data_IF_172797988558
#
_entry.id   IF_172797988558
#
_cell.length_a   1.000
_cell.length_b   1.000
_cell.length_c   1.000
_cell.angle_alpha   90.00
_cell.angle_beta   90.00
_cell.angle_gamma   90.00
#
_symmetry.space_group_name_H-M   'P 1'
#
loop_
_entity.id
_entity.type
_entity.pdbx_description
1 polymer ?
#
# COMPACT_ATOMS: atom_id res chain seq x y z
N UNK A 1 -11.01 -10.73 15.91
CA UNK A 1 -10.09 -10.18 16.14
C UNK A 1 -9.62 -8.61 15.68
N UNK A 2 -9.26 -8.08 17.29
CA UNK A 2 -8.78 -6.63 17.20
C UNK A 2 -7.55 -6.61 16.12
N UNK A 3 -7.48 -6.44 15.01
CA UNK A 3 -6.62 -6.52 14.16
C UNK A 3 -5.68 -5.14 14.37
N UNK A 4 -4.56 -4.84 15.07
CA UNK A 4 -3.85 -3.66 14.68
C UNK A 4 -2.95 -3.74 13.71
N UNK A 5 -3.00 -2.92 12.95
CA UNK A 5 -2.50 -3.02 11.78
C UNK A 5 -0.66 -2.73 12.38
N UNK A 6 -0.25 -3.37 11.58
CA UNK A 6 1.54 -3.78 11.91
C UNK A 6 2.29 -3.48 10.44
N UNK A 7 3.35 -2.31 10.66
CA UNK A 7 3.88 -1.56 9.50
C UNK A 7 5.61 -1.80 9.87
N UNK A 8 6.25 -2.50 9.14
CA UNK A 8 7.45 -2.53 9.15
C UNK A 8 8.41 -1.76 8.09
N UNK A 9 9.22 -0.62 8.18
CA UNK A 9 9.98 -0.43 7.12
C UNK A 9 11.08 -1.06 7.19
N UNK A 10 11.45 -1.98 5.87
CA UNK A 10 12.49 -2.79 5.31
C UNK A 10 13.86 -1.86 4.61
N UNK A 11 13.28 -0.88 3.99
CA UNK A 11 14.47 0.17 3.64
C UNK A 11 13.85 1.49 3.36
N UNK A 12 14.39 2.28 4.32
CA UNK A 12 13.92 3.53 4.78
C UNK A 12 14.31 4.66 2.85
N UNK A 13 13.32 5.16 2.44
CA UNK A 13 13.44 6.03 1.62
C UNK A 13 13.95 7.67 2.25
N UNK A 14 14.31 8.12 1.05
CA UNK A 14 14.90 9.38 1.23
C UNK A 14 14.22 10.93 0.27
N UNK A 15 12.68 10.50 -0.11
CA UNK A 15 12.06 10.93 -0.51
C UNK A 15 11.20 12.24 0.20
N UNK A 16 10.04 12.95 -0.44
CA UNK A 16 9.23 13.65 -0.16
C UNK A 16 8.03 12.33 0.58
N UNK A 17 8.25 12.78 1.90
CA UNK A 17 6.46 12.11 2.21
C UNK A 17 5.42 12.46 1.80
N UNK A 18 4.42 11.43 1.16
CA UNK A 18 3.03 10.88 0.42
C UNK A 18 2.04 11.98 1.39
N UNK A 19 1.60 12.80 0.84
CA UNK A 19 0.91 13.39 1.48
C UNK A 19 -0.80 13.50 0.97
N UNK A 20 -1.93 13.68 1.68
CA UNK A 20 -3.43 13.70 1.53
C UNK A 20 -3.37 14.35 -0.14
N UNK A 21 -4.09 13.27 -1.22
CA UNK A 21 -4.61 13.83 -2.66
C UNK A 21 -3.26 13.70 -3.29
N UNK A 22 -2.41 13.18 -2.98
CA UNK A 22 -1.10 12.90 -3.92
C UNK A 22 -1.16 11.61 -4.57
N UNK A 23 -1.16 11.91 -6.08
CA UNK A 23 -1.01 10.33 -7.01
C UNK A 23 0.39 9.69 -6.64
N UNK A 24 0.03 8.44 -5.69
CA UNK A 24 1.52 7.53 -5.71
C UNK A 24 1.74 6.64 -7.12
N UNK A 25 2.73 5.79 -7.63
CA UNK A 25 2.70 5.01 -8.26
C UNK A 25 3.55 3.98 -7.33
N UNK A 26 3.21 2.91 -7.47
CA UNK A 26 3.90 2.15 -6.56
C UNK A 26 3.72 0.63 -6.92
N UNK A 27 4.93 -0.34 -6.42
CA UNK A 27 4.63 -1.56 -6.86
C UNK A 27 4.46 -2.32 -5.04
N UNK A 28 3.35 -3.33 -5.11
CA UNK A 28 2.68 -4.49 -4.51
C UNK A 28 2.31 -5.28 -4.48
N UNK A 29 2.15 -6.54 -3.43
CA UNK A 29 1.76 -8.30 -3.43
C UNK A 29 0.98 -7.94 -1.96
N UNK A 30 -0.26 -8.55 -2.20
CA UNK A 30 -0.90 -8.53 -1.31
C UNK A 30 -1.09 -10.34 -1.09
N UNK A 31 -1.36 -10.40 0.33
CA UNK A 31 -1.66 -11.86 0.89
C UNK A 31 -2.23 -11.87 1.59
N UNK A 32 -3.24 -12.72 1.56
CA UNK A 32 -4.51 -13.83 3.49
C UNK A 32 -3.46 -13.89 3.91
N UNK A 33 -3.93 -14.67 5.29
CA UNK A 33 -3.32 -14.95 6.12
C UNK A 33 -3.05 -16.66 5.76
N UNK A 34 -3.58 -17.08 5.26
CA UNK A 34 -3.20 -18.69 4.60
C UNK A 34 -1.89 -18.44 3.13
N UNK A 35 -1.10 -17.57 3.20
CA UNK A 35 -0.55 -17.31 2.23
C UNK A 35 -0.90 -17.00 0.66
N UNK A 36 -2.60 -17.46 0.59
CA UNK A 36 -3.02 -17.03 -0.71
C UNK A 36 -3.15 -15.21 -1.38
N UNK A 37 -2.23 -15.38 -2.55
CA UNK A 37 -2.24 -13.82 -3.07
C UNK A 37 -3.61 -13.29 -3.59
N UNK A 38 -3.71 -12.51 -2.87
CA UNK A 38 -4.85 -11.84 -3.41
C UNK A 38 -4.91 -11.00 -4.64
N UNK A 39 -4.12 -9.97 -4.76
CA UNK A 39 -3.32 -9.28 -5.53
C UNK A 39 -2.41 -9.19 -5.67
N UNK A 40 -1.34 -8.69 -6.68
CA UNK A 40 -0.14 -8.18 -6.87
C UNK A 40 0.28 -7.44 -8.68
N UNK A 41 0.44 -6.21 -8.32
CA UNK A 41 1.07 -5.00 -9.05
C UNK A 41 1.97 -5.90 -10.51
N UNK A 42 3.09 -6.72 -9.77
CA UNK A 42 4.21 -7.71 -10.51
C UNK A 42 3.41 -8.67 -11.49
N UNK A 43 2.27 -9.59 -10.94
CA UNK A 43 1.24 -10.43 -11.56
C UNK A 43 1.13 -9.66 -12.50
N UNK A 44 0.37 -8.88 -12.66
CA UNK A 44 0.06 -7.68 -13.90
C UNK A 44 1.23 -6.88 -14.76
N UNK A 45 1.97 -6.81 -14.27
CA UNK A 45 2.93 -6.37 -14.89
C UNK A 45 3.27 -4.50 -15.52
N UNK A 46 2.50 -4.13 -14.54
CA UNK A 46 2.11 -2.90 -14.61
C UNK A 46 1.88 -2.18 -12.90
N UNK A 47 2.46 -0.94 -12.87
CA UNK A 47 3.03 -0.38 -10.67
C UNK A 47 1.52 -0.27 -10.91
N UNK A 48 1.27 -0.09 -10.24
CA UNK A 48 -0.37 0.38 -9.58
C UNK A 48 -0.19 2.18 -9.10
N UNK A 49 -1.37 2.77 -9.19
CA UNK A 49 -1.27 4.14 -9.54
C UNK A 49 -2.80 4.55 -8.36
N UNK A 50 -2.37 5.15 -7.48
CA UNK A 50 -3.84 5.71 -6.59
C UNK A 50 -3.41 6.89 -6.16
N UNK A 51 -4.71 7.20 -5.96
CA UNK A 51 -4.88 9.09 -5.26
C UNK A 51 -5.09 8.73 -3.94
N UNK A 52 -3.54 9.30 -2.91
CA UNK A 52 -3.95 8.93 -1.12
C UNK A 52 -5.05 9.64 -0.37
N UNK A 53 -5.79 9.12 0.52
CA UNK A 53 -6.79 10.01 1.11
C UNK A 53 -8.12 10.13 0.42
N UNK A 54 -8.26 9.11 -0.65
CA UNK A 54 -9.79 9.84 -1.31
C UNK A 54 -10.38 7.82 -0.66
N UNK A 55 -10.57 6.81 -0.13
CA UNK A 55 -10.52 6.28 0.15
C UNK A 55 -10.57 5.32 -0.80
N UNK A 56 -10.19 4.98 -1.43
CA UNK A 56 -10.12 3.86 -2.69
C UNK A 56 -8.98 2.96 -2.72
N UNK A 57 -8.48 2.70 -1.88
CA UNK A 57 -6.96 1.79 -1.22
C UNK A 57 -7.65 1.09 -0.33
N UNK A 58 -6.85 -0.12 -0.14
CA UNK A 58 -7.07 -0.87 1.31
C UNK A 58 -6.81 0.05 2.54
N UNK A 59 -7.46 -0.42 3.44
CA UNK A 59 -7.81 0.70 4.77
C UNK A 59 -6.41 1.06 5.00
N UNK A 60 -5.83 0.08 5.23
CA UNK A 60 -3.98 -0.04 5.98
C UNK A 60 -3.32 0.94 4.95
N UNK A 61 -3.77 0.89 3.93
CA UNK A 61 -2.73 2.40 2.93
C UNK A 61 -3.08 3.63 3.53
N UNK A 62 -4.02 3.76 4.01
CA UNK A 62 -5.06 5.20 4.36
C UNK A 62 -4.16 5.49 5.33
N UNK A 63 -3.77 4.51 6.26
CA UNK A 63 -3.21 4.83 7.65
C UNK A 63 -1.88 4.90 7.38
N UNK A 64 -0.83 4.27 6.71
CA UNK A 64 0.40 4.33 6.76
C UNK A 64 0.83 5.91 6.33
N UNK A 65 -0.01 5.88 4.44
CA UNK A 65 0.42 7.01 3.59
C UNK A 65 0.06 8.36 4.35
N UNK A 66 -0.30 8.71 5.52
CA UNK A 66 -0.83 9.81 6.03
C UNK A 66 0.81 10.60 6.45
#
# INVERSE_FOLDING_TARGET
>A
MNGELKIEDLVLGSGKAAVKGALITTQYRGWLEDGTEFDSSYSRGKPFQCVIGTRRVIQGWEQELR
#
